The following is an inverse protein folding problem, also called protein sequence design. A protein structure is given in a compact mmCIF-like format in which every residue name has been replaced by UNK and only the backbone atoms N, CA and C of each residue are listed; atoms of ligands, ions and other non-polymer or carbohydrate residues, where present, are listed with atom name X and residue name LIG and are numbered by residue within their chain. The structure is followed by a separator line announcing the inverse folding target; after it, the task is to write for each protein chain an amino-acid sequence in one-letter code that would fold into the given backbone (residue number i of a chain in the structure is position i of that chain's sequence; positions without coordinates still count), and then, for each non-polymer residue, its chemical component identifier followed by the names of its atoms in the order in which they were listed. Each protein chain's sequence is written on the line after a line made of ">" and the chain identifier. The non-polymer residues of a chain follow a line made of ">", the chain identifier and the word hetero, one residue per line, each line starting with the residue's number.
data_IF_504300424752
#
_entry.id   IF_504300424752
#
_cell.length_a   1.000
_cell.length_b   1.000
_cell.length_c   1.000
_cell.angle_alpha   90.00
_cell.angle_beta   90.00
_cell.angle_gamma   90.00
#
_symmetry.space_group_name_H-M   'P 1'
#
loop_
_entity.id
_entity.type
_entity.pdbx_description
1 polymer ?
#
# COMPACT_ATOMS: atom_id res chain seq x y z
N UNK A 1 -8.94 7.16 -43.71
CA UNK A 1 -9.99 6.34 -43.53
C UNK A 1 -11.31 7.34 -43.47
N UNK A 2 -12.01 8.05 -43.65
CA UNK A 2 -12.76 9.08 -43.21
C UNK A 2 -14.04 8.13 -42.18
N UNK A 3 -14.56 9.00 -41.21
CA UNK A 3 -15.99 8.99 -40.72
C UNK A 3 -16.63 7.63 -39.72
N UNK A 4 -16.09 7.26 -39.02
CA UNK A 4 -16.92 6.81 -37.71
C UNK A 4 -16.35 7.66 -36.27
N UNK A 5 -18.29 7.23 -36.10
CA UNK A 5 -18.67 8.10 -34.94
C UNK A 5 -17.33 8.25 -33.54
N UNK A 6 -17.41 9.12 -33.80
CA UNK A 6 -15.75 9.93 -33.01
C UNK A 6 -16.65 11.04 -32.76
N UNK A 7 -17.32 10.96 -31.61
CA UNK A 7 -17.68 12.13 -30.91
C UNK A 7 -16.83 12.72 -29.58
N UNK A 8 -17.13 13.86 -29.54
CA UNK A 8 -15.97 14.50 -28.20
C UNK A 8 -16.49 15.63 -27.66
N UNK A 9 -16.36 15.79 -26.41
CA UNK A 9 -17.09 17.03 -25.81
C UNK A 9 -16.13 17.52 -24.74
N UNK A 10 -15.52 18.82 -24.44
CA UNK A 10 -14.37 19.09 -23.40
C UNK A 10 -15.93 19.66 -22.28
N UNK A 11 -15.91 19.57 -21.06
CA UNK A 11 -16.26 20.82 -20.28
C UNK A 11 -15.63 21.82 -19.83
N UNK A 12 -16.41 22.82 -19.55
CA UNK A 12 -15.89 24.13 -19.73
C UNK A 12 -15.36 24.26 -17.98
N UNK A 13 -14.82 23.33 -17.23
CA UNK A 13 -14.53 23.71 -16.04
C UNK A 13 -13.06 24.12 -15.81
N UNK A 14 -12.89 24.70 -14.96
CA UNK A 14 -11.50 24.97 -14.63
C UNK A 14 -10.34 24.25 -14.68
N UNK A 15 -9.69 24.28 -15.09
CA UNK A 15 -8.24 23.30 -15.24
C UNK A 15 -6.82 24.01 -15.02
N UNK A 16 -5.99 23.66 -14.54
CA UNK A 16 -4.34 23.93 -14.62
C UNK A 16 -4.04 23.92 -13.04
N UNK A 17 -3.08 25.16 -13.15
CA UNK A 17 -2.38 25.39 -11.60
C UNK A 17 -2.90 25.84 -10.57
N UNK A 18 -4.13 26.58 -10.98
CA UNK A 18 -4.98 27.23 -10.30
C UNK A 18 -6.37 26.49 -9.93
N UNK A 19 -6.75 25.49 -10.50
CA UNK A 19 -7.68 24.39 -10.42
C UNK A 19 -7.50 23.69 -9.37
N UNK A 20 -8.31 23.48 -8.51
CA UNK A 20 -8.20 22.34 -7.40
C UNK A 20 -8.96 21.03 -7.73
N UNK A 21 -8.77 19.91 -7.76
CA UNK A 21 -9.29 18.74 -8.07
C UNK A 21 -10.51 18.54 -7.34
N UNK A 22 -11.02 19.46 -5.78
CA UNK A 22 -12.25 19.32 -4.98
C UNK A 22 -13.04 19.76 -6.41
N UNK A 23 -12.86 21.06 -6.96
CA UNK A 23 -13.95 21.80 -7.94
C UNK A 23 -14.35 20.48 -9.07
N UNK A 24 -13.92 19.92 -9.25
CA UNK A 24 -13.96 19.08 -10.26
C UNK A 24 -14.31 17.71 -10.12
N UNK A 25 -13.64 17.25 -9.25
CA UNK A 25 -13.82 15.40 -9.38
C UNK A 25 -15.29 15.30 -9.30
N UNK A 26 -16.22 15.57 -9.27
CA UNK A 26 -17.75 15.32 -9.53
C UNK A 26 -18.29 16.18 -10.83
N UNK A 27 -17.37 16.25 -11.83
CA UNK A 27 -17.56 16.76 -13.13
C UNK A 27 -17.03 15.86 -13.91
N UNK A 28 -17.78 15.59 -15.35
CA UNK A 28 -17.31 15.55 -16.39
C UNK A 28 -16.50 16.30 -16.98
N UNK A 29 -14.96 16.23 -17.07
CA UNK A 29 -14.35 16.88 -18.04
C UNK A 29 -14.05 16.59 -19.18
N UNK A 30 -14.13 16.26 -19.44
CA UNK A 30 -14.40 15.28 -21.18
C UNK A 30 -15.03 13.67 -21.26
N UNK A 31 -15.81 13.74 -22.02
CA UNK A 31 -16.84 12.30 -23.26
C UNK A 31 -16.29 12.09 -24.53
N UNK A 32 -15.73 10.78 -24.60
CA UNK A 32 -15.62 10.55 -26.36
C UNK A 32 -16.54 9.80 -26.53
N UNK A 33 -16.85 9.47 -27.22
CA UNK A 33 -17.86 8.52 -27.78
C UNK A 33 -17.35 7.49 -28.56
N UNK A 34 -16.86 6.62 -29.07
CA UNK A 34 -16.14 5.62 -29.83
C UNK A 34 -17.38 4.58 -30.23
N UNK A 35 -17.49 4.91 -31.66
CA UNK A 35 -18.83 3.42 -32.21
C UNK A 35 -19.96 3.40 -31.40
N UNK A 36 -20.14 4.37 -30.67
CA UNK A 36 -22.18 4.44 -29.78
C UNK A 36 -21.74 4.17 -28.17
N UNK A 37 -20.11 3.19 -28.07
CA UNK A 37 -19.36 3.58 -26.77
C UNK A 37 -19.26 4.61 -26.02
N UNK A 38 -19.77 5.35 -24.93
CA UNK A 38 -19.34 6.71 -24.37
C UNK A 38 -18.32 6.12 -22.61
N UNK A 39 -17.19 6.55 -22.98
CA UNK A 39 -16.13 7.06 -21.96
C UNK A 39 -16.18 8.50 -21.32
N UNK A 40 -16.42 8.52 -20.28
CA UNK A 40 -16.49 10.03 -19.26
C UNK A 40 -15.13 9.95 -18.64
N UNK A 41 -14.15 10.98 -18.77
CA UNK A 41 -12.91 11.20 -18.39
C UNK A 41 -12.47 12.35 -17.04
N UNK A 42 -12.17 12.05 -16.39
CA UNK A 42 -11.18 13.46 -15.46
C UNK A 42 -9.84 13.36 -15.69
N UNK A 43 -9.33 14.79 -16.19
CA UNK A 43 -8.27 14.56 -16.62
C UNK A 43 -7.13 15.27 -15.28
N UNK A 44 -5.96 14.79 -14.80
CA UNK A 44 -5.64 14.94 -13.58
C UNK A 44 -4.29 15.48 -13.45
N UNK A 45 -3.66 16.13 -13.18
CA UNK A 45 -2.48 17.19 -12.47
C UNK A 45 -1.70 17.01 -11.21
N UNK A 46 -0.84 16.41 -11.19
CA UNK A 46 -0.30 16.48 -9.82
C UNK A 46 0.78 17.17 -10.20
N UNK A 47 0.41 17.90 -8.66
CA UNK A 47 2.27 18.99 -8.53
C UNK A 47 2.34 18.73 -7.09
N UNK A 48 3.91 19.72 -7.18
CA UNK A 48 4.03 19.84 -5.61
C UNK A 48 3.57 21.01 -4.39
N UNK A 49 3.20 20.80 -3.64
CA UNK A 49 3.10 21.61 -2.28
C UNK A 49 4.50 22.41 -2.09
N UNK A 50 4.04 23.51 -1.71
CA UNK A 50 5.39 24.45 -1.24
C UNK A 50 5.59 24.33 -0.53
N UNK A 51 4.84 24.24 0.88
CA UNK A 51 5.00 24.37 2.18
C UNK A 51 5.02 22.84 3.09
N UNK A 52 4.34 22.02 2.72
CA UNK A 52 3.67 20.48 3.27
C UNK A 52 5.23 19.40 3.14
N UNK A 53 5.12 18.95 3.91
CA UNK A 53 6.56 17.91 4.18
C UNK A 53 5.61 16.42 4.10
N UNK A 54 4.67 16.93 4.81
CA UNK A 54 3.66 15.10 4.71
C UNK A 54 2.65 15.54 3.47
N UNK A 55 2.68 14.71 2.54
CA UNK A 55 1.71 14.90 1.50
C UNK A 55 2.19 15.93 0.42
N UNK A 56 3.32 15.85 0.02
CA UNK A 56 4.01 16.58 -0.94
C UNK A 56 3.93 16.76 -2.27
N UNK A 57 2.34 16.35 -2.74
CA UNK A 57 1.96 16.11 -3.58
C UNK A 57 0.25 17.46 -3.83
N UNK A 58 -0.01 17.96 -4.60
CA UNK A 58 -1.44 18.43 -5.02
C UNK A 58 -2.30 17.74 -6.34
N UNK A 59 -3.55 17.50 -5.81
CA UNK A 59 -4.08 17.31 -7.45
C UNK A 59 -4.80 18.52 -7.83
N UNK A 60 -4.86 18.77 -8.90
CA UNK A 60 -5.48 19.35 -9.71
C UNK A 60 -6.19 19.04 -10.93
N UNK A 61 -7.35 19.09 -11.55
CA UNK A 61 -7.51 19.26 -12.99
C UNK A 61 -6.46 19.82 -14.04
N UNK A 62 -5.62 18.57 -15.09
CA UNK A 62 -5.55 19.05 -15.80
C UNK A 62 -6.42 19.49 -17.10
N UNK A 63 -5.77 20.08 -18.06
CA UNK A 63 -6.03 20.92 -18.91
C UNK A 63 -6.14 19.94 -20.39
N UNK A 64 -7.43 19.43 -20.66
CA UNK A 64 -7.85 19.07 -22.40
C UNK A 64 -7.89 20.21 -23.33
N UNK A 65 -6.85 20.21 -24.04
CA UNK A 65 -6.51 21.07 -25.33
C UNK A 65 -6.68 20.66 -26.59
N UNK A 66 -7.29 19.65 -26.93
CA UNK A 66 -7.43 19.60 -28.34
C UNK A 66 -7.82 18.07 -28.52
N UNK A 67 -8.55 18.28 -29.87
CA UNK A 67 -9.24 17.50 -30.09
C UNK A 67 -8.66 15.81 -29.95
N UNK A 68 -9.04 14.32 -29.90
CA UNK A 68 -8.29 13.49 -28.96
C UNK A 68 -8.01 12.65 -31.18
N UNK A 69 -6.81 12.51 -30.99
CA UNK A 69 -6.55 12.11 -32.55
C UNK A 69 -6.59 10.48 -32.78
N UNK A 70 -7.95 10.01 -33.46
CA UNK A 70 -7.65 8.42 -33.54
C UNK A 70 -6.35 7.95 -34.09
N UNK A 71 -6.27 6.94 -33.38
CA UNK A 71 -4.98 5.66 -33.35
C UNK A 71 -5.56 4.73 -34.61
N UNK A 72 -4.63 4.15 -35.64
CA UNK A 72 -4.70 2.65 -36.56
C UNK A 72 -5.07 1.60 -35.85
N UNK A 73 -5.25 1.63 -34.62
CA UNK A 73 -6.01 0.37 -33.64
C UNK A 73 -7.57 0.41 -33.33
N UNK A 74 -7.72 1.65 -33.83
CA UNK A 74 -9.12 1.92 -33.28
C UNK A 74 -9.12 2.48 -31.87
N UNK A 75 -8.47 3.24 -31.19
CA UNK A 75 -8.32 3.84 -29.83
C UNK A 75 -8.16 5.42 -30.51
N UNK A 76 -7.81 6.50 -29.22
CA UNK A 76 -7.28 7.64 -29.68
C UNK A 76 -6.05 8.38 -28.18
N UNK A 77 -6.00 9.09 -28.78
CA UNK A 77 -4.83 9.54 -28.33
C UNK A 77 -5.48 11.27 -27.55
N UNK A 78 -5.04 11.68 -26.39
CA UNK A 78 -5.69 13.14 -25.97
C UNK A 78 -4.29 13.74 -25.33
N UNK A 79 -4.49 15.10 -25.43
CA UNK A 79 -2.96 15.91 -24.96
C UNK A 79 -3.96 16.36 -23.97
N UNK A 80 -3.27 16.36 -22.47
CA UNK A 80 -2.96 16.40 -21.32
C UNK A 80 -2.26 17.54 -21.44
N UNK A 81 -2.49 19.13 -20.67
CA UNK A 81 -1.69 20.49 -20.46
C UNK A 81 -2.33 20.71 -18.69
N UNK A 82 -0.68 21.40 -18.80
CA UNK A 82 -0.72 21.88 -17.40
C UNK A 82 -1.63 23.27 -16.96
N UNK A 83 -2.11 23.85 -18.07
CA UNK A 83 -2.55 25.00 -18.38
C UNK A 83 -2.68 25.13 -20.08
N UNK A 84 -4.23 26.11 -20.34
CA UNK A 84 -4.38 26.33 -21.32
C UNK A 84 -3.64 27.79 -21.94
N UNK A 85 -2.79 27.31 -22.26
CA UNK A 85 -1.72 28.46 -22.37
C UNK A 85 -0.14 27.29 -23.81
N UNK A 86 0.02 27.83 -25.06
CA UNK A 86 0.78 26.66 -25.88
C UNK A 86 2.00 26.16 -24.99
N UNK A 87 2.90 27.47 -24.23
CA UNK A 87 3.67 26.75 -23.64
C UNK A 87 4.15 26.10 -22.70
N UNK A 88 2.54 25.50 -22.02
CA UNK A 88 2.43 24.81 -21.28
C UNK A 88 2.70 23.30 -20.91
N UNK A 89 3.42 22.61 -19.99
CA UNK A 89 4.00 21.65 -20.60
C UNK A 89 2.90 20.55 -20.81
N UNK A 90 3.13 19.08 -21.32
CA UNK A 90 1.86 18.50 -21.99
C UNK A 90 2.40 16.97 -21.69
N UNK A 91 1.47 16.34 -21.86
CA UNK A 91 1.39 15.02 -22.34
C UNK A 91 0.71 14.21 -23.37
N UNK A 92 0.80 13.36 -24.22
CA UNK A 92 -0.12 12.85 -24.59
C UNK A 92 -0.35 11.46 -23.64
N UNK A 93 -1.77 11.21 -23.91
CA UNK A 93 -2.22 9.40 -23.35
C UNK A 93 -2.96 8.74 -24.38
N UNK A 94 -2.51 7.66 -24.70
CA UNK A 94 -3.22 6.91 -25.04
C UNK A 94 -4.65 6.20 -24.47
N UNK A 95 -5.72 5.64 -25.60
CA UNK A 95 -6.55 5.10 -24.65
C UNK A 95 -6.82 4.00 -26.08
N UNK A 96 -7.16 3.21 -25.75
CA UNK A 96 -7.03 2.06 -26.84
C UNK A 96 -8.65 1.94 -26.48
N UNK A 97 -9.10 1.16 -27.86
CA UNK A 97 -10.60 1.02 -27.95
C UNK A 97 -11.25 0.69 -27.23
N UNK A 98 -10.81 -0.42 -26.24
CA UNK A 98 -11.85 -0.74 -25.49
C UNK A 98 -11.41 -0.41 -23.94
N UNK A 99 -11.37 1.59 -24.05
CA UNK A 99 -11.40 2.51 -22.98
C UNK A 99 -10.10 2.37 -22.08
N UNK A 100 -8.94 0.98 -22.25
CA UNK A 100 -7.96 1.18 -21.60
C UNK A 100 -6.86 2.26 -21.72
N UNK A 101 -6.30 2.69 -20.56
CA UNK A 101 -4.96 3.95 -20.98
C UNK A 101 -3.91 3.87 -20.67
N UNK A 102 -2.94 4.28 -21.59
CA UNK A 102 -1.59 3.33 -21.41
C UNK A 102 -0.77 4.75 -20.88
N UNK A 103 -0.06 5.56 -20.42
CA UNK A 103 0.85 6.32 -19.97
C UNK A 103 2.73 6.14 -20.53
N UNK A 104 2.91 7.44 -20.65
CA UNK A 104 3.92 7.50 -21.61
C UNK A 104 5.38 7.12 -20.05
N UNK A 105 6.43 6.73 -20.22
CA UNK A 105 7.38 7.03 -19.53
C UNK A 105 7.83 8.25 -19.08
N UNK A 106 7.59 9.21 -19.83
CA UNK A 106 8.44 10.36 -20.32
C UNK A 106 7.66 11.32 -19.28
N UNK A 107 6.51 11.16 -18.44
CA UNK A 107 5.06 11.69 -17.98
C UNK A 107 5.94 12.44 -17.07
N UNK A 108 6.80 13.68 -17.04
CA UNK A 108 7.47 14.63 -15.92
C UNK A 108 6.91 15.44 -15.07
N UNK A 109 5.49 15.69 -15.40
CA UNK A 109 4.34 16.48 -14.86
C UNK A 109 3.23 15.64 -14.07
N UNK A 110 3.25 14.35 -14.32
CA UNK A 110 2.44 13.43 -13.62
C UNK A 110 0.87 14.05 -14.04
N UNK A 111 0.83 13.74 -15.56
CA UNK A 111 -0.87 13.57 -15.49
C UNK A 111 -1.31 12.18 -15.58
N UNK A 112 -2.49 12.50 -15.16
CA UNK A 112 -3.57 11.15 -14.94
C UNK A 112 -4.72 11.20 -15.63
N UNK A 113 -5.32 10.48 -16.25
CA UNK A 113 -6.68 10.52 -17.26
C UNK A 113 -7.61 9.03 -16.42
N UNK A 114 -8.75 9.49 -15.83
CA UNK A 114 -9.49 8.84 -15.20
C UNK A 114 -10.80 8.20 -15.71
N UNK A 115 -11.49 7.55 -15.76
CA UNK A 115 -12.98 7.33 -16.00
C UNK A 115 -13.97 7.84 -14.80
N UNK A 116 -14.04 8.70 -15.52
CA UNK A 116 -15.15 10.26 -14.92
C UNK A 116 -16.74 9.94 -14.04
N UNK A 117 -17.57 8.96 -14.94
CA UNK A 117 -18.55 8.63 -14.12
C UNK A 117 -18.87 7.43 -14.39
N UNK A 118 -20.19 6.74 -13.14
CA UNK A 118 -20.30 5.69 -13.22
C UNK A 118 -20.70 4.98 -11.87
N UNK A 119 -21.64 3.94 -11.36
CA UNK A 119 -21.45 3.47 -9.84
C UNK A 119 -20.28 3.09 -9.37
N UNK A 120 -19.63 2.63 -10.09
CA UNK A 120 -17.91 2.28 -10.13
C UNK A 120 -16.88 3.78 -10.31
N UNK A 121 -17.76 4.83 -10.26
CA UNK A 121 -16.77 6.08 -10.53
C UNK A 121 -16.03 6.09 -9.19
N UNK A 122 -14.96 7.72 -9.60
CA UNK A 122 -13.95 7.45 -8.42
C UNK A 122 -14.58 9.10 -7.34
N UNK A 123 -15.53 9.52 -8.21
CA UNK A 123 -16.66 10.31 -7.18
C UNK A 123 -17.62 9.14 -6.42
N UNK A 124 -18.09 8.28 -6.59
CA UNK A 124 -19.07 7.56 -5.84
C UNK A 124 -18.33 7.02 -4.92
N UNK A 125 -16.89 6.67 -4.74
CA UNK A 125 -15.95 5.55 -4.20
C UNK A 125 -15.59 6.89 -2.87
N UNK A 126 -15.46 8.04 -3.47
CA UNK A 126 -14.96 9.08 -2.41
C UNK A 126 -16.29 9.55 -1.88
N UNK A 127 -17.07 9.97 -2.08
CA UNK A 127 -18.55 10.39 -1.60
C UNK A 127 -18.59 9.26 -0.72
N UNK A 128 -18.72 7.88 -0.71
CA UNK A 128 -18.80 6.90 -0.07
C UNK A 128 -18.15 6.74 1.23
N UNK A 129 -16.73 6.92 0.62
CA UNK A 129 -15.91 6.36 1.84
C UNK A 129 -16.24 8.29 3.05
N UNK A 130 -16.26 8.96 2.55
CA UNK A 130 -16.72 10.43 3.01
C UNK A 130 -17.54 10.18 4.16
N UNK A 131 -18.47 9.81 3.83
CA UNK A 131 -19.59 9.45 4.88
C UNK A 131 -19.63 8.43 5.78
N UNK A 132 -18.87 7.08 5.36
CA UNK A 132 -18.52 6.12 6.03
C UNK A 132 -17.13 6.50 7.21
N UNK A 133 -16.61 7.19 6.79
CA UNK A 133 -15.29 7.50 7.83
C UNK A 133 -14.60 8.29 8.26
N UNK A 134 -15.75 9.73 6.76
CA UNK A 134 -15.14 11.10 7.58
C UNK A 134 -15.82 11.71 8.74
N UNK A 135 -14.71 11.30 9.79
CA UNK A 135 -15.74 12.85 11.24
C UNK A 135 -14.63 13.72 11.22
N UNK A 136 -15.94 14.70 11.57
CA UNK A 136 -15.09 15.91 11.94
C UNK A 136 -15.39 16.51 13.44
N UNK A 137 -14.07 16.34 13.71
CA UNK A 137 -13.42 16.61 15.43
C UNK A 137 -13.80 17.65 15.77
N UNK A 138 -13.66 19.26 14.82
CA UNK A 138 -13.98 20.06 15.17
C UNK A 138 -14.17 21.34 14.09
N UNK A 139 -15.67 21.70 14.34
CA UNK A 139 -16.79 22.68 13.14
C UNK A 139 -15.27 23.35 12.49
N UNK A 140 -14.46 24.25 13.15
CA UNK A 140 -14.03 25.68 12.55
C UNK A 140 -12.75 25.04 11.71
N UNK A 141 -12.40 23.51 11.84
CA UNK A 141 -11.07 23.11 10.83
C UNK A 141 -11.88 22.21 9.89
N UNK A 142 -13.06 22.16 9.59
CA UNK A 142 -13.93 20.76 8.98
C UNK A 142 -13.87 20.72 7.75
N UNK A 143 -13.90 22.19 7.10
CA UNK A 143 -13.72 22.10 5.32
C UNK A 143 -12.53 21.67 4.91
N UNK A 144 -11.30 21.88 5.76
CA UNK A 144 -10.14 21.79 5.58
C UNK A 144 -9.69 20.50 5.55
N UNK A 145 -10.15 19.59 7.15
CA UNK A 145 -10.21 18.46 7.71
C UNK A 145 -11.02 17.78 6.09
N UNK A 146 -11.41 17.80 5.69
CA UNK A 146 -12.58 17.28 4.37
C UNK A 146 -12.10 17.51 3.14
N UNK A 147 -11.80 18.59 2.83
CA UNK A 147 -10.92 18.72 1.75
C UNK A 147 -9.30 17.95 1.49
N UNK A 148 -8.12 17.72 2.53
CA UNK A 148 -7.26 16.93 3.02
C UNK A 148 -8.31 15.17 2.86
N UNK A 149 -8.92 15.09 3.28
CA UNK A 149 -9.28 13.78 3.35
C UNK A 149 -9.54 13.26 1.86
N UNK A 150 -10.42 13.94 0.51
CA UNK A 150 -10.83 13.92 -0.47
C UNK A 150 -9.04 13.43 -1.16
N UNK A 151 -8.35 14.84 -0.67
CA UNK A 151 -7.05 14.99 -1.28
C UNK A 151 -6.21 13.57 -1.40
N UNK A 152 -6.17 13.06 0.03
CA UNK A 152 -5.68 11.30 0.19
C UNK A 152 -6.09 10.53 -0.41
N UNK A 153 -7.93 10.38 -0.53
CA UNK A 153 -8.45 9.29 -1.00
C UNK A 153 -8.04 9.17 -2.37
N UNK A 154 -8.05 10.30 -3.09
CA UNK A 154 -7.68 10.79 -4.67
C UNK A 154 -6.12 10.05 -4.86
N UNK A 155 -5.16 10.57 -4.31
CA UNK A 155 -3.67 10.24 -3.87
C UNK A 155 -3.51 8.59 -4.07
N UNK A 156 -4.10 8.16 -2.84
CA UNK A 156 -4.13 6.63 -2.84
C UNK A 156 -4.79 6.16 -3.91
N UNK A 157 -5.90 6.15 -4.94
CA UNK A 157 -6.18 5.38 -5.84
C UNK A 157 -5.20 5.90 -7.03
N UNK A 158 -4.44 7.16 -7.09
CA UNK A 158 -3.34 7.42 -7.91
C UNK A 158 -2.10 6.78 -8.00
N UNK A 159 -2.09 6.59 -6.68
CA UNK A 159 -0.53 5.46 -6.80
C UNK A 159 -1.11 3.83 -6.62
N UNK A 160 -2.21 3.36 -6.83
CA UNK A 160 -2.63 2.26 -6.91
C UNK A 160 -2.80 1.95 -8.52
N UNK A 161 -3.00 3.05 -9.40
CA UNK A 161 -3.07 3.26 -11.21
C UNK A 161 -0.95 3.05 -11.27
N UNK A 162 -0.43 3.94 -10.89
CA UNK A 162 0.91 3.71 -11.32
C UNK A 162 2.30 2.94 -10.76
N UNK A 163 1.41 2.35 -9.25
CA UNK A 163 2.68 1.63 -9.52
C UNK A 163 2.37 0.04 -10.29
N UNK A 164 3.01 -0.71 -10.50
CA UNK A 164 3.19 -1.92 -11.21
C UNK A 164 2.91 -2.58 -10.40
N UNK A 165 1.69 -3.15 -12.03
CA UNK A 165 1.02 -4.51 -11.41
C UNK A 165 1.29 -5.71 -10.51
N UNK A 166 0.66 -5.92 -9.07
CA UNK A 166 1.45 -6.56 -8.16
C UNK A 166 1.74 -8.22 -8.92
N UNK A 167 2.37 -8.81 -8.79
CA UNK A 167 2.68 -10.30 -9.05
C UNK A 167 1.24 -10.92 -8.32
N UNK A 168 1.13 -11.66 -9.59
CA UNK A 168 -0.35 -12.72 -9.82
C UNK A 168 0.07 -13.72 -10.45
N UNK A 169 -1.21 -14.95 -10.43
CA UNK A 169 -0.76 -16.50 -11.28
C UNK A 169 0.01 -16.68 -10.99
N UNK A 170 0.86 -18.03 -11.96
CA UNK A 170 1.73 -18.83 -11.97
C UNK A 170 3.13 -18.17 -11.18
N UNK A 171 3.54 -16.79 -11.68
CA UNK A 171 4.38 -16.20 -11.25
C UNK A 171 4.22 -16.15 -9.04
N UNK A 172 3.19 -15.61 -8.56
CA UNK A 172 2.99 -15.73 -7.56
C UNK A 172 2.94 -17.16 -7.01
N UNK A 173 1.95 -17.96 -7.36
CA UNK A 173 2.40 -19.46 -6.69
C UNK A 173 4.05 -19.66 -6.65
N UNK A 174 4.51 -19.79 -7.78
CA UNK A 174 5.78 -20.07 -7.95
C UNK A 174 6.85 -18.91 -6.95
N UNK A 175 6.69 -18.07 -6.67
CA UNK A 175 7.41 -17.36 -5.42
C UNK A 175 6.65 -18.04 -4.48
N UNK A 176 5.53 -18.21 -4.28
CA UNK A 176 5.30 -18.46 -2.67
C UNK A 176 5.99 -20.07 -2.63
N UNK A 177 5.66 -20.89 -3.28
CA UNK A 177 6.29 -22.44 -3.59
C UNK A 177 8.04 -22.23 -2.97
N UNK A 178 7.98 -21.32 -3.89
CA UNK A 178 9.95 -21.18 -3.69
C UNK A 178 10.12 -21.27 -2.02
N UNK A 179 9.68 -19.81 -1.72
CA UNK A 179 9.37 -19.40 -0.49
C UNK A 179 9.13 -20.64 0.27
N UNK A 180 8.44 -21.15 0.78
CA UNK A 180 8.27 -22.51 1.37
C UNK A 180 9.23 -23.37 1.58
N UNK A 181 9.41 -23.78 0.09
CA UNK A 181 10.58 -25.12 0.24
C UNK A 181 11.72 -24.73 0.36
N UNK A 182 12.25 -23.20 0.20
CA UNK A 182 13.80 -23.13 1.08
C UNK A 182 13.47 -22.66 2.32
N UNK A 183 12.51 -21.77 2.83
CA UNK A 183 12.34 -22.05 4.56
C UNK A 183 11.99 -22.84 5.09
N UNK A 184 11.23 -24.30 4.44
CA UNK A 184 10.24 -24.70 5.37
C UNK A 184 11.30 -26.15 6.08
N UNK A 185 12.75 -26.10 5.79
CA UNK A 185 13.73 -26.59 6.70
C UNK A 185 14.23 -26.15 7.89
N UNK A 186 14.07 -24.97 7.63
CA UNK A 186 14.76 -23.85 8.84
C UNK A 186 13.49 -23.55 10.02
N UNK A 187 12.44 -23.72 9.45
CA UNK A 187 11.25 -23.18 10.53
C UNK A 187 10.36 -24.74 11.11
N UNK A 188 10.91 -24.76 12.45
CA UNK A 188 10.42 -25.60 13.47
C UNK A 188 10.04 -25.30 14.56
N UNK A 189 9.35 -25.80 15.78
CA UNK A 189 9.40 -25.09 17.05
C UNK A 189 8.20 -23.47 16.80
N UNK A 190 9.01 -22.89 17.67
CA UNK A 190 8.14 -21.18 17.75
C UNK A 190 8.60 -20.63 15.96
N UNK A 191 9.41 -20.57 15.31
CA UNK A 191 9.68 -20.49 14.02
C UNK A 191 8.55 -20.58 13.16
N UNK A 192 7.93 -22.01 13.25
CA UNK A 192 6.74 -22.83 12.74
C UNK A 192 5.58 -21.90 13.11
N UNK A 193 5.16 -21.52 14.54
CA UNK A 193 3.88 -20.48 14.43
C UNK A 193 4.01 -19.45 14.01
N UNK A 194 5.12 -18.91 14.42
CA UNK A 194 5.70 -17.21 13.58
C UNK A 194 4.63 -17.62 12.69
N UNK A 195 5.80 -18.13 11.39
CA UNK A 195 5.75 -18.02 10.16
C UNK A 195 3.80 -18.69 10.31
N UNK A 196 3.54 -19.35 10.86
CA UNK A 196 1.77 -19.71 10.27
C UNK A 196 0.85 -18.79 10.48
N UNK A 197 1.16 -17.47 11.51
CA UNK A 197 0.31 -16.40 11.58
C UNK A 197 0.13 -15.03 10.82
N UNK A 198 1.73 -15.19 10.47
CA UNK A 198 2.33 -14.73 9.43
C UNK A 198 1.97 -14.74 7.93
N UNK A 199 1.78 -15.67 7.62
CA UNK A 199 1.02 -16.11 6.17
C UNK A 199 -0.14 -15.91 6.04
N UNK A 200 -0.63 -16.20 7.48
CA UNK A 200 -2.35 -16.10 7.68
C UNK A 200 -2.74 -14.81 7.71
N UNK A 201 -1.98 -13.73 8.24
CA UNK A 201 -2.53 -12.59 8.63
C UNK A 201 -2.00 -11.19 7.30
N UNK A 202 -1.08 -11.38 7.19
CA UNK A 202 -0.42 -10.45 6.04
C UNK A 202 -0.08 -11.26 4.60
N UNK A 203 0.33 -12.33 4.43
CA UNK A 203 0.86 -12.81 2.83
C UNK A 203 -0.27 -13.55 2.29
N UNK A 204 -1.60 -13.42 2.52
CA UNK A 204 -2.53 -14.47 1.83
C UNK A 204 -2.48 -14.21 0.41
N UNK A 205 -2.03 -13.15 -0.03
CA UNK A 205 -2.39 -12.27 -1.68
C UNK A 205 -1.00 -12.02 -2.03
N UNK A 206 -0.28 -11.59 -1.54
CA UNK A 206 1.41 -11.22 -1.85
C UNK A 206 2.22 -12.05 -2.29
N UNK A 207 3.87 -11.25 -3.17
CA UNK A 207 4.69 -12.23 -3.40
C UNK A 207 5.45 -11.82 -2.23
N UNK A 208 6.52 -12.36 -1.69
CA UNK A 208 7.47 -11.78 -0.98
C UNK A 208 8.49 -11.30 -1.43
N UNK A 209 8.80 -11.70 -2.54
CA UNK A 209 10.29 -11.13 -3.57
C UNK A 209 9.60 -9.85 -4.56
N UNK A 210 8.37 -9.05 -4.18
CA UNK A 210 8.13 -7.54 -4.48
C UNK A 210 8.06 -6.98 -3.84
N UNK A 211 7.99 -5.67 -4.27
CA UNK A 211 7.69 -4.33 -3.65
C UNK A 211 6.01 -4.15 -3.51
N UNK A 212 5.56 -3.64 -2.65
CA UNK A 212 4.19 -3.55 -2.14
C UNK A 212 4.37 -2.18 -2.27
N UNK A 213 3.03 -1.43 -1.95
CA UNK A 213 2.80 -0.19 -1.84
C UNK A 213 1.92 -0.27 -0.79
N UNK A 214 1.87 -0.45 0.42
CA UNK A 214 1.14 -0.50 1.63
C UNK A 214 0.08 1.11 1.73
N UNK A 215 -0.11 1.69 0.92
CA UNK A 215 -0.98 2.60 0.47
C UNK A 215 -1.50 3.49 1.34
N UNK A 216 -2.44 2.65 2.45
CA UNK A 216 -3.44 2.54 3.74
C UNK A 216 -3.05 3.67 4.93
N UNK A 217 -1.66 3.01 5.33
CA UNK A 217 -0.95 3.67 6.61
C UNK A 217 0.44 4.82 5.84
N UNK A 218 0.52 5.43 7.35
CA UNK A 218 1.90 6.35 6.75
C UNK A 218 3.35 5.66 6.46
N UNK A 219 3.16 4.61 5.80
CA UNK A 219 4.24 3.50 5.41
C UNK A 219 4.97 4.49 4.19
N UNK A 220 6.05 3.90 3.71
CA UNK A 220 6.88 3.52 2.67
C UNK A 220 6.48 2.60 2.21
N UNK A 221 6.92 1.90 0.96
CA UNK A 221 6.92 0.83 0.10
C UNK A 221 7.48 -0.22 0.66
N UNK A 222 7.33 -1.14 1.10
CA UNK A 222 7.62 -2.34 1.61
C UNK A 222 7.77 -3.66 0.65
N UNK A 223 8.68 -4.47 1.70
CA UNK A 223 8.65 -5.95 0.82
C UNK A 223 8.91 -6.67 1.59
N UNK A 224 8.57 -8.26 1.23
CA UNK A 224 8.86 -9.58 2.00
C UNK A 224 7.82 -10.07 2.72
N UNK A 225 7.64 -11.13 3.48
CA UNK A 225 6.65 -12.02 4.31
C UNK A 225 6.36 -10.99 5.36
N UNK A 226 7.11 -10.62 5.84
CA UNK A 226 6.62 -9.61 7.44
C UNK A 226 6.83 -7.84 6.99
N UNK A 227 6.91 -7.84 5.96
CA UNK A 227 6.35 -6.12 5.17
C UNK A 227 7.43 -5.43 5.88
N UNK A 228 8.87 -5.42 5.28
CA UNK A 228 9.94 -4.48 5.72
C UNK A 228 9.93 -3.05 4.76
N UNK A 229 9.37 -2.37 5.93
CA UNK A 229 9.37 -0.55 5.35
C UNK A 229 10.21 -0.44 5.13
N UNK A 230 10.67 0.18 3.86
CA UNK A 230 11.95 0.91 3.42
C UNK A 230 12.26 1.75 4.20
N UNK A 231 10.83 2.93 4.03
CA UNK A 231 10.85 4.00 4.76
C UNK A 231 10.86 4.17 6.47
N UNK A 232 10.39 3.27 6.83
CA UNK A 232 10.18 3.80 8.24
C UNK A 232 10.89 2.32 9.51
N UNK A 233 11.71 1.09 9.03
CA UNK A 233 12.25 0.35 9.31
C UNK A 233 14.18 1.14 9.10
N UNK A 234 14.75 0.29 10.09
CA UNK A 234 16.37 0.73 10.04
C UNK A 234 16.79 -0.26 10.59
N UNK A 235 18.32 0.26 10.35
CA UNK A 235 19.48 -1.40 10.93
C UNK A 235 19.55 -2.08 9.52
N UNK A 236 19.65 -3.78 10.04
CA UNK A 236 19.53 -4.17 9.32
C UNK A 236 19.18 -4.72 8.35
N UNK A 237 18.22 -4.71 8.17
CA UNK A 237 16.49 -4.81 7.18
C UNK A 237 16.50 -3.96 6.45
N UNK A 238 16.91 -3.25 5.96
CA UNK A 238 16.87 -1.79 5.28
C UNK A 238 18.23 -1.95 4.23
N UNK A 239 19.32 -2.38 5.33
CA UNK A 239 20.49 -2.76 4.54
C UNK A 239 20.75 -3.81 3.97
N UNK A 240 19.88 -4.64 4.44
CA UNK A 240 19.49 -5.86 3.59
C UNK A 240 19.06 -5.93 1.94
N UNK A 241 17.81 -4.67 2.37
CA UNK A 241 17.45 -4.02 0.72
C UNK A 241 18.36 -3.65 -0.17
N UNK A 242 19.11 -2.36 0.64
CA UNK A 242 20.38 -2.17 -0.01
C UNK A 242 21.39 -3.23 -0.73
N UNK A 243 21.71 -4.02 -0.22
CA UNK A 243 22.62 -5.34 -0.38
C UNK A 243 22.24 -6.11 -1.43
N UNK A 244 20.94 -6.17 -1.26
CA UNK A 244 19.93 -7.21 -2.75
C UNK A 244 20.03 -6.84 -4.38
N UNK A 245 19.88 -5.07 -4.26
CA UNK A 245 19.95 -3.89 -4.95
C UNK A 245 21.41 -3.93 -5.73
N UNK A 246 22.27 -4.31 -4.73
CA UNK A 246 23.80 -3.71 -5.03
C UNK A 246 24.49 -4.92 -5.28
N UNK A 247 23.73 -6.65 -4.93
CA UNK A 247 24.75 -7.83 -5.58
C UNK A 247 23.82 -7.98 -7.42
N UNK A 248 22.47 -7.61 -7.35
CA UNK A 248 22.44 -7.80 -8.70
C UNK A 248 22.83 -6.98 -9.82
N UNK A 249 23.13 -5.71 -9.16
CA UNK A 249 23.23 -4.65 -9.95
C UNK A 249 24.54 -3.89 -10.07
N UNK A 250 25.66 -4.62 -8.98
CA UNK A 250 26.47 -3.62 -9.02
C UNK A 250 28.07 -3.66 -9.54
N UNK A 251 27.75 -4.83 -10.38
CA UNK A 251 28.87 -4.90 -11.59
C UNK A 251 28.24 -4.36 -12.65
N UNK A 252 27.07 -4.01 -13.35
CA UNK A 252 26.45 -3.50 -14.41
C UNK A 252 27.25 -2.26 -14.86
N UNK A 253 27.17 -2.25 -16.28
CA UNK A 253 28.02 -0.92 -17.06
C UNK A 253 26.27 -0.04 -17.47
N UNK A 254 25.31 -0.94 -16.85
CA UNK A 254 24.46 -0.14 -17.49
C UNK A 254 23.98 1.36 -16.68
N UNK A 255 23.69 2.48 -17.38
CA UNK A 255 23.39 3.47 -17.21
C UNK A 255 22.45 3.79 -16.09
N UNK A 256 21.28 3.30 -16.14
CA UNK A 256 20.07 3.42 -15.77
C UNK A 256 20.46 2.64 -14.36
N UNK A 257 20.82 1.27 -14.42
CA UNK A 257 21.12 0.46 -13.50
C UNK A 257 22.52 1.58 -12.28
N UNK A 258 23.25 2.20 -12.81
CA UNK A 258 24.22 3.10 -12.00
C UNK A 258 23.09 3.98 -11.40
N UNK A 259 22.45 4.87 -11.79
CA UNK A 259 21.61 5.77 -11.68
C UNK A 259 20.79 5.38 -10.46
N UNK A 260 20.12 4.21 -10.53
CA UNK A 260 19.48 3.75 -9.71
C UNK A 260 19.95 3.24 -8.19
N UNK A 261 21.59 2.58 -8.59
CA UNK A 261 21.96 2.30 -6.99
C UNK A 261 22.36 3.30 -6.79
N UNK A 262 23.12 4.79 -7.15
CA UNK A 262 23.08 6.15 -6.90
C UNK A 262 21.78 6.42 -6.18
N UNK A 263 20.72 6.31 -6.32
CA UNK A 263 19.41 6.89 -5.52
C UNK A 263 19.51 6.21 -4.69
N UNK A 264 19.15 4.73 -4.68
CA UNK A 264 19.67 3.98 -3.19
C UNK A 264 20.93 4.13 -2.32
N UNK A 265 21.92 4.18 -2.52
CA UNK A 265 22.86 5.01 -1.91
C UNK A 265 22.44 6.36 -1.40
N UNK A 266 22.05 6.98 -1.80
CA UNK A 266 21.52 8.70 -1.28
C UNK A 266 20.19 8.18 -0.84
N UNK A 267 20.14 7.27 -0.58
CA UNK A 267 18.39 7.01 0.69
C UNK A 267 17.39 7.73 0.08
N UNK A 268 17.13 7.81 -1.16
CA UNK A 268 15.67 8.34 -1.78
C UNK A 268 14.60 8.23 -1.41
N UNK A 269 14.61 6.77 -1.47
CA UNK A 269 13.01 6.13 -1.10
C UNK A 269 13.15 5.56 0.38
N UNK A 270 14.14 6.08 0.91
CA UNK A 270 13.92 5.66 2.37
C UNK A 270 12.99 6.68 3.58
N UNK A 271 11.79 7.21 2.73
CA UNK A 271 10.89 8.11 3.73
C UNK A 271 9.57 7.40 3.33
N UNK A 272 8.50 8.26 3.74
CA UNK A 272 6.98 8.05 3.94
C UNK A 272 6.91 7.96 1.91
N UNK A 273 6.12 7.38 1.00
CA UNK A 273 6.17 7.76 -0.08
C UNK A 273 5.13 9.12 -0.44
N UNK A 274 4.73 9.23 0.58
CA UNK A 274 3.32 10.46 0.67
C UNK A 274 4.56 11.66 0.98
N UNK A 275 5.88 11.71 1.47
CA UNK A 275 6.50 12.69 1.16
C UNK A 275 7.17 12.89 -0.17
N UNK A 276 7.27 11.91 -0.83
CA UNK A 276 7.72 12.21 -2.09
C UNK A 276 7.13 13.50 -3.11
N UNK A 277 8.20 14.15 -3.26
CA UNK A 277 7.56 15.26 -4.21
C UNK A 277 7.19 14.07 -5.80
N UNK A 278 6.83 14.59 -6.80
CA UNK A 278 6.18 14.65 -8.31
C UNK A 278 7.22 13.89 -8.79
N UNK A 279 8.97 14.68 -8.43
CA UNK A 279 10.22 14.06 -9.44
C UNK A 279 10.24 12.98 -8.41
N UNK A 280 10.18 12.36 -7.25
CA UNK A 280 10.98 11.74 -6.44
C UNK A 280 9.63 10.35 -6.86
N UNK A 281 8.61 10.51 -7.09
CA UNK A 281 7.42 9.72 -7.46
C UNK A 281 7.65 9.09 -8.82
N UNK A 282 7.99 10.27 -9.74
CA UNK A 282 8.29 9.44 -11.09
C UNK A 282 9.90 8.58 -11.11
N UNK A 283 10.50 8.96 -10.28
CA UNK A 283 11.70 8.55 -10.84
C UNK A 283 11.31 6.83 -10.06
N UNK A 284 10.94 6.65 -8.41
CA UNK A 284 10.19 5.69 -7.81
C UNK A 284 9.72 4.24 -8.79
N UNK A 285 8.74 4.91 -9.21
CA UNK A 285 7.62 4.13 -10.36
C UNK A 285 8.08 3.96 -11.67
N UNK A 286 9.49 4.72 -12.11
CA UNK A 286 10.40 4.15 -13.19
C UNK A 286 11.17 2.98 -12.80
N UNK A 287 12.07 3.08 -11.48
CA UNK A 287 13.03 2.18 -10.89
C UNK A 287 11.92 0.47 -10.24
N UNK A 288 10.96 0.80 -10.00
CA UNK A 288 9.63 0.06 -9.55
C UNK A 288 10.21 -1.63 -10.04
N UNK A 289 9.98 -1.50 -10.95
CA UNK A 289 10.37 -3.12 -11.87
C UNK A 289 11.62 -3.39 -11.88
N UNK A 290 13.09 -2.57 -11.32
CA UNK A 290 14.17 -3.27 -11.69
C UNK A 290 14.59 -3.48 -10.14
N UNK A 291 13.72 -2.52 -9.45
CA UNK A 291 13.94 -3.23 -8.05
C UNK A 291 13.06 -4.69 -7.59
N UNK A 292 12.02 -4.72 -8.22
CA UNK A 292 11.46 -5.91 -8.19
C UNK A 292 12.09 -7.25 -8.86
N UNK A 293 13.05 -6.82 -10.08
CA UNK A 293 13.69 -8.04 -10.91
C UNK A 293 15.30 -8.26 -9.97
N UNK A 294 15.52 -7.04 -9.26
CA UNK A 294 16.25 -7.54 -8.01
C UNK A 294 15.86 -8.21 -7.22
N UNK A 295 14.65 -8.30 -6.42
CA UNK A 295 14.12 -8.63 -5.30
C UNK A 295 13.89 -10.49 -5.74
N UNK A 296 13.37 -10.61 -6.97
CA UNK A 296 13.10 -11.67 -7.70
C UNK A 296 14.26 -12.61 -8.37
N UNK A 297 15.44 -11.88 -8.22
CA UNK A 297 16.56 -12.76 -8.65
C UNK A 297 17.02 -13.70 -8.02
N UNK A 298 17.49 -15.08 -7.82
CA UNK A 298 18.52 -16.21 -7.30
C UNK A 298 19.14 -15.70 -6.01
N UNK A 299 19.81 -14.28 -6.48
CA UNK A 299 20.71 -13.99 -5.20
C UNK A 299 19.68 -12.97 -4.22
N UNK A 300 18.71 -12.33 -4.55
CA UNK A 300 17.37 -11.51 -4.37
C UNK A 300 16.68 -12.11 -3.28
N UNK A 301 15.96 -13.25 -3.62
CA UNK A 301 15.77 -14.52 -3.24
C UNK A 301 16.17 -14.93 -2.39
N UNK A 302 17.26 -15.71 -2.30
CA UNK A 302 18.40 -15.77 -1.08
C UNK A 302 19.08 -15.16 -0.30
N UNK A 303 18.77 -13.95 -0.24
CA UNK A 303 19.26 -13.04 0.58
C UNK A 303 18.23 -12.59 1.61
N UNK A 304 17.07 -12.44 1.06
CA UNK A 304 15.62 -12.27 1.64
C UNK A 304 15.43 -13.16 2.38
N UNK A 305 15.29 -14.43 2.01
CA UNK A 305 15.37 -16.02 2.90
C UNK A 305 16.23 -15.88 4.08
N UNK A 306 17.18 -15.78 4.40
CA UNK A 306 18.43 -15.46 4.69
C UNK A 306 17.71 -14.59 5.91
N UNK A 307 17.42 -13.35 5.64
CA UNK A 307 16.93 -12.48 6.68
C UNK A 307 15.83 -12.58 7.11
N UNK A 308 14.72 -13.55 6.81
CA UNK A 308 13.59 -13.99 7.39
C UNK A 308 13.39 -14.86 8.09
N UNK A 309 14.83 -16.05 8.07
CA UNK A 309 15.12 -16.72 9.36
C UNK A 309 15.89 -16.58 10.36
N UNK A 310 16.97 -15.20 10.04
CA UNK A 310 17.21 -14.14 10.90
C UNK A 310 15.97 -13.61 12.01
N UNK A 311 15.41 -13.08 10.78
CA UNK A 311 14.11 -12.12 11.85
C UNK A 311 12.96 -13.40 12.70
N UNK A 312 13.06 -14.75 12.15
CA UNK A 312 11.82 -15.60 13.12
C UNK A 312 12.92 -15.95 14.20
N UNK A 313 14.35 -16.26 14.10
CA UNK A 313 15.47 -16.44 15.59
C UNK A 313 14.94 -15.47 16.25
N UNK A 314 15.13 -13.96 15.99
CA UNK A 314 14.62 -13.12 16.65
C UNK A 314 13.57 -13.03 17.63
N UNK A 315 12.17 -13.55 16.38
CA UNK A 315 10.98 -13.43 17.53
C UNK A 315 10.68 -14.79 18.62
N UNK A 316 11.56 -15.49 17.98
CA UNK A 316 11.58 -17.04 19.27
C UNK A 316 12.17 -16.33 20.33
N UNK A 317 13.44 -15.55 20.21
CA UNK A 317 14.34 -15.14 21.57
C UNK A 317 13.28 -14.06 22.31
N UNK A 318 12.47 -13.46 21.33
CA UNK A 318 11.77 -12.45 22.22
C UNK A 318 10.40 -13.48 22.97
N UNK A 319 10.31 -14.23 22.23
CA UNK A 319 8.92 -14.78 22.86
C UNK A 319 9.17 -15.67 23.95
N UNK A 320 11.07 -16.41 24.06
CA UNK A 320 11.13 -16.99 25.11
C UNK A 320 11.32 -15.83 26.01
N UNK A 321 11.89 -14.63 26.04
CA UNK A 321 11.86 -14.25 27.07
C UNK A 321 10.27 -13.79 27.41
N UNK A 322 9.76 -13.22 26.90
CA UNK A 322 8.49 -12.86 27.01
C UNK A 322 7.52 -14.07 28.34
N UNK A 323 8.00 -14.95 27.74
CA UNK A 323 7.32 -16.16 28.25
C UNK A 323 8.07 -16.68 29.50
N UNK A 324 9.46 -16.20 30.28
CA UNK A 324 10.11 -16.48 31.17
C UNK A 324 9.70 -15.20 32.16
N UNK A 325 9.93 -14.23 31.34
CA UNK A 325 9.33 -12.62 32.19
C UNK A 325 8.05 -12.83 32.81
N UNK A 326 6.73 -13.28 32.15
CA UNK A 326 5.77 -13.14 32.36
C UNK A 326 4.58 -14.23 32.70
N UNK A 327 4.16 -14.91 33.63
CA UNK A 327 3.31 -15.93 34.01
C UNK A 327 2.35 -16.16 32.89
N UNK A 328 1.49 -15.21 32.80
CA UNK A 328 0.36 -15.32 31.86
C UNK A 328 0.87 -15.35 30.14
N UNK A 329 2.24 -14.99 29.73
CA UNK A 329 2.18 -15.61 28.99
C UNK A 329 3.10 -17.21 28.28
N UNK A 330 3.66 -17.97 29.61
CA UNK A 330 3.51 -18.91 30.31
C UNK A 330 2.47 -19.89 30.09
N UNK A 331 1.34 -19.19 30.04
CA UNK A 331 -0.49 -20.03 30.52
C UNK A 331 -0.98 -20.08 29.20
N UNK A 332 -0.22 -19.02 28.65
CA UNK A 332 -1.45 -18.34 27.02
C UNK A 332 -0.17 -18.00 26.21
N UNK A 333 0.08 -18.83 25.75
CA UNK A 333 1.29 -18.59 24.59
C UNK A 333 1.28 -17.25 23.47
N UNK A 334 -0.21 -17.67 23.34
CA UNK A 334 -1.06 -16.71 21.96
C UNK A 334 -0.81 -15.20 22.25
N UNK A 335 -0.86 -14.91 23.80
CA UNK A 335 -0.64 -13.52 24.08
C UNK A 335 0.78 -13.47 23.71
N UNK A 336 1.78 -13.61 24.29
CA UNK A 336 3.20 -13.62 23.50
C UNK A 336 3.45 -13.11 22.17
N UNK A 337 2.81 -14.30 21.55
CA UNK A 337 3.24 -13.59 19.83
C UNK A 337 1.87 -12.96 19.71
N UNK A 338 1.00 -12.43 20.31
CA UNK A 338 0.29 -10.75 20.06
C UNK A 338 0.90 -10.01 20.75
N UNK A 339 1.54 -9.86 21.57
CA UNK A 339 2.51 -8.93 21.99
C UNK A 339 3.72 -8.44 21.17
N UNK A 340 4.36 -9.44 20.55
CA UNK A 340 5.01 -9.09 19.43
C UNK A 340 4.54 -8.62 18.44
N UNK A 341 3.77 -9.25 17.68
CA UNK A 341 2.98 -8.67 16.62
C UNK A 341 2.72 -6.55 17.09
N UNK A 342 2.41 -6.29 18.18
CA UNK A 342 2.23 -5.53 18.27
C UNK A 342 3.43 -4.49 18.64
N UNK A 343 4.98 -5.09 19.17
CA UNK A 343 5.51 -4.51 18.80
C UNK A 343 6.12 -4.07 17.75
N UNK A 344 5.78 -5.44 16.84
CA UNK A 344 6.48 -4.87 15.40
C UNK A 344 5.17 -3.80 14.64
N UNK A 345 4.24 -3.46 14.86
CA UNK A 345 3.18 -2.53 14.29
C UNK A 345 3.83 -1.14 15.07
N UNK A 346 4.07 -1.15 16.38
CA UNK A 346 4.07 -0.18 17.06
C UNK A 346 5.80 0.38 17.82
N UNK A 347 6.29 -0.59 17.52
CA UNK A 347 7.48 0.04 17.94
C UNK A 347 7.80 -0.41 19.11
N UNK A 348 6.75 -0.57 20.29
CA UNK A 348 6.50 -1.30 21.67
C UNK A 348 5.71 -1.62 22.16
N UNK A 349 5.81 -2.79 23.22
CA UNK A 349 4.64 -3.53 23.89
C UNK A 349 4.54 -3.13 24.77
N UNK A 350 5.07 -2.45 25.83
CA UNK A 350 5.34 -2.52 27.10
C UNK A 350 3.54 -2.38 27.98
N UNK A 351 3.40 -0.68 27.32
CA UNK A 351 1.93 -0.49 27.72
C UNK A 351 0.87 -1.72 27.77
N UNK A 352 0.80 -2.57 26.40
CA UNK A 352 -0.45 -3.91 25.99
C UNK A 352 0.41 -4.66 27.05
N UNK A 353 1.59 -4.71 27.20
CA UNK A 353 2.27 -6.31 28.13
C UNK A 353 1.26 -6.14 29.49
N UNK A 354 1.56 -4.65 30.25
CA UNK A 354 0.84 -4.43 31.35
C UNK A 354 -0.30 -4.69 31.76
N UNK A 355 -1.25 -4.32 30.52
CA UNK A 355 -2.88 -4.62 30.37
C UNK A 355 -3.15 -5.79 30.14
N UNK A 356 -2.28 -6.26 29.15
CA UNK A 356 -2.37 -8.38 29.33
C UNK A 356 -2.22 -9.34 30.54
N UNK A 357 -1.34 -8.78 31.35
CA UNK A 357 -1.06 -8.90 32.45
C UNK A 357 -2.57 -8.89 33.98
N UNK A 358 -2.43 -7.34 33.21
CA UNK A 358 -4.31 -7.34 34.20
C UNK A 358 -4.92 -7.83 33.89
N UNK A 359 -5.35 -8.00 32.57
CA UNK A 359 -6.47 -8.60 32.37
C UNK A 359 -6.36 -10.44 32.55
N UNK A 360 -5.33 -10.45 32.61
CA UNK A 360 -4.98 -12.44 32.54
C UNK A 360 -5.29 -12.66 34.41
N UNK A 361 -5.33 -11.93 35.19
CA UNK A 361 -5.57 -11.57 36.47
C UNK A 361 -6.78 -11.38 36.84
N UNK A 362 -7.78 -11.13 36.07
CA UNK A 362 -8.93 -10.38 36.30
C UNK A 362 -10.14 -11.47 35.54
N UNK A 363 -9.17 -12.18 34.55
CA UNK A 363 -9.89 -13.11 33.63
C UNK A 363 -10.69 -14.37 34.54
N UNK A 364 -12.33 -14.15 34.13
CA UNK A 364 -12.20 -16.10 35.47
C UNK A 364 -11.89 -17.11 34.48
N UNK A 365 -12.08 -16.97 33.37
CA UNK A 365 -11.31 -18.63 32.34
C UNK A 365 -10.83 -17.48 31.14
N UNK A 366 -10.41 -18.59 30.20
CA UNK A 366 -9.64 -18.50 28.71
C UNK A 366 -9.88 -17.52 28.13
N UNK A 367 -11.69 -17.48 27.90
CA UNK A 367 -12.34 -16.41 26.75
C UNK A 367 -13.14 -15.68 27.19
N UNK A 368 -12.38 -15.52 28.70
CA UNK A 368 -12.71 -13.93 29.26
C UNK A 368 -11.62 -13.33 29.05
N UNK A 369 -10.66 -13.96 29.24
CA UNK A 369 -8.94 -13.15 28.83
C UNK A 369 -8.82 -12.85 27.39
N UNK A 370 -9.56 -13.72 26.13
CA UNK A 370 -9.51 -13.57 24.87
C UNK A 370 -10.31 -12.22 24.89
N UNK A 371 -11.46 -11.97 24.95
CA UNK A 371 -12.51 -11.20 25.34
C UNK A 371 -11.54 -9.47 25.87
N UNK A 372 -10.53 -10.07 27.20
CA UNK A 372 -10.35 -8.31 27.56
C UNK A 372 -8.82 -8.30 26.62
N UNK A 373 -8.36 -9.32 26.22
CA UNK A 373 -7.50 -8.90 25.04
C UNK A 373 -7.97 -8.01 24.06
N UNK A 374 -8.46 -8.48 22.90
CA UNK A 374 -9.07 -7.81 22.35
C UNK A 374 -9.79 -6.43 22.16
N UNK A 375 -10.54 -6.04 23.33
CA UNK A 375 -10.64 -5.37 23.68
C UNK A 375 -9.53 -4.21 24.04
N UNK A 376 -8.96 -4.13 25.06
CA UNK A 376 -7.33 -3.51 24.91
C UNK A 376 -6.96 -3.06 23.39
N UNK A 377 -6.69 -4.36 22.51
CA UNK A 377 -6.38 -3.69 21.49
C UNK A 377 -6.80 -2.90 20.50
N UNK A 378 -8.17 -3.38 21.06
CA UNK A 378 -9.44 -2.45 19.99
C UNK A 378 -9.23 -0.67 20.28
N UNK A 379 -8.86 -0.46 21.47
CA UNK A 379 -8.66 0.29 22.26
C UNK A 379 -7.33 1.36 21.92
N UNK A 380 -6.58 0.50 21.33
CA UNK A 380 -4.80 1.15 20.83
C UNK A 380 -4.60 1.54 19.59
N UNK A 381 -5.52 0.11 18.51
CA UNK A 381 -5.14 0.56 17.16
C UNK A 381 -6.05 1.58 16.49
N UNK A 382 -7.23 2.20 17.14
CA UNK A 382 -8.38 3.15 16.53
C UNK A 382 -9.20 3.97 17.63
N UNK A 383 -8.41 5.08 17.46
CA UNK A 383 -9.38 6.32 18.12
C UNK A 383 -10.83 6.39 17.34
N UNK A 384 -10.51 5.69 16.05
CA UNK A 384 -11.95 5.60 15.18
C UNK A 384 -12.66 3.98 15.53
N UNK A 385 -13.34 3.28 16.44
CA UNK A 385 -14.37 2.16 16.26
C UNK A 385 -14.74 1.82 14.96
N UNK A 386 -13.69 1.76 13.79
CA UNK A 386 -14.80 1.13 12.61
C UNK A 386 -15.06 -0.03 12.60
N UNK A 387 -15.88 -0.85 12.33
CA UNK A 387 -16.69 -2.39 11.87
C UNK A 387 -15.57 -2.94 11.63
N UNK A 388 -14.80 -3.06 10.51
CA UNK A 388 -13.75 -3.24 9.61
C UNK A 388 -12.52 -3.47 10.85
N UNK A 389 -12.14 -2.44 11.26
CA UNK A 389 -11.17 -2.63 12.33
C UNK A 389 -11.22 -3.87 13.41
N UNK A 390 -12.19 -3.18 13.98
CA UNK A 390 -13.05 -4.63 14.72
C UNK A 390 -12.37 -6.12 14.27
N UNK A 391 -13.17 -6.40 13.10
CA UNK A 391 -13.12 -7.81 12.25
C UNK A 391 -11.61 -8.14 12.57
N UNK A 392 -10.46 -7.14 11.12
CA UNK A 392 -9.08 -7.74 11.45
C UNK A 392 -8.85 -8.30 12.50
N UNK A 393 -9.26 -6.90 13.62
CA UNK A 393 -8.77 -7.21 14.95
C UNK A 393 -8.84 -8.73 15.39
N UNK A 394 -10.06 -8.89 15.72
CA UNK A 394 -10.86 -10.42 15.67
C UNK A 394 -9.70 -11.68 15.20
N UNK A 395 -10.01 -11.42 13.49
CA UNK A 395 -9.38 -12.40 12.51
C UNK A 395 -7.55 -12.40 12.97
N UNK A 396 -7.22 -11.63 12.81
CA UNK A 396 -5.80 -11.56 13.73
C UNK A 396 -5.74 -12.59 14.93
N UNK A 397 -6.53 -12.03 15.62
CA UNK A 397 -6.34 -12.63 17.09
C UNK A 397 -6.53 -14.16 17.44
N UNK A 398 -7.86 -14.46 16.11
CA UNK A 398 -8.37 -15.98 16.04
C UNK A 398 -6.61 -16.68 15.31
N UNK A 399 -6.45 -16.00 14.41
CA UNK A 399 -5.26 -16.83 13.48
C UNK A 399 -4.07 -16.95 14.23
N UNK A 400 -3.62 -16.48 15.50
CA UNK A 400 -2.72 -16.64 16.19
C UNK A 400 -2.70 -17.66 17.25
N UNK A 401 -4.00 -17.28 17.77
CA UNK A 401 -4.95 -18.48 19.03
C UNK A 401 -4.77 -19.83 18.05
N UNK A 402 -5.30 -20.09 16.77
CA UNK A 402 -5.37 -21.37 15.97
C UNK A 402 -3.98 -21.92 16.55
N UNK A 403 -2.98 -20.84 15.31
CA UNK A 403 -1.27 -21.46 15.10
C UNK A 403 -0.93 -22.00 16.62
N UNK A 404 -0.61 -21.25 17.51
CA UNK A 404 -0.49 -21.82 19.07
C UNK A 404 -1.24 -23.08 19.24
N UNK A 405 -2.25 -22.81 19.24
CA UNK A 405 -3.03 -24.30 20.06
C UNK A 405 -2.62 -25.31 19.06
N UNK A 406 -2.73 -25.49 17.97
CA UNK A 406 -1.84 -26.88 17.42
C UNK A 406 -0.66 -27.04 17.31
N UNK A 407 0.27 -25.81 18.05
CA UNK A 407 1.73 -26.30 18.30
C UNK A 407 1.66 -26.54 19.84
N UNK A 408 1.52 -25.78 20.61
CA UNK A 408 0.96 -26.20 22.07
C UNK A 408 0.00 -26.86 22.99
N UNK A 409 -1.08 -27.68 21.78
CA UNK A 409 -1.85 -28.67 22.44
C UNK A 409 -2.96 -28.13 23.27
N UNK A 410 -3.09 -26.63 22.76
CA UNK A 410 -3.27 -25.69 23.43
C UNK A 410 -5.34 -26.00 23.72
N UNK A 411 -6.19 -26.03 24.45
CA UNK A 411 -7.85 -25.52 24.66
C UNK A 411 -8.11 -24.11 24.10
N UNK A 412 -7.29 -22.97 24.10
CA UNK A 412 -8.14 -21.75 24.47
C UNK A 412 -9.15 -21.43 23.29
N UNK A 413 -10.31 -20.60 23.64
CA UNK A 413 -11.16 -20.42 22.42
C UNK A 413 -11.36 -19.87 21.79
N UNK A 414 -11.45 -19.95 20.42
CA UNK A 414 -11.42 -18.32 19.02
C UNK A 414 -12.55 -17.66 19.57
N UNK A 415 -11.95 -16.38 19.11
CA UNK A 415 -12.93 -15.63 19.54
C UNK A 415 -13.81 -15.06 18.25
N UNK A 416 -14.88 -15.00 18.36
CA UNK A 416 -16.34 -15.20 17.04
C UNK A 416 -15.75 -14.26 15.94
N UNK A 417 -15.89 -15.02 14.74
CA UNK A 417 -15.81 -14.28 13.88
C UNK A 417 -16.58 -12.80 13.55
N UNK A 418 -16.44 -11.69 12.80
CA UNK A 418 -17.47 -10.74 12.55
C UNK A 418 -18.13 -11.45 10.91
N UNK A 419 -19.40 -12.44 11.47
CA UNK A 419 -19.89 -12.84 10.46
C UNK A 419 -20.30 -11.54 10.06
N UNK A 420 -20.15 -11.18 8.35
CA UNK A 420 -21.60 -10.29 8.18
C UNK A 420 -22.59 -11.80 7.47
#
# INVERSE_FOLDING_TARGET
>A
MPGEDFNFSIGDGPCGLDSSILKTYKNVQASVTVKGQRFDFMPILITDKRRFNCYAVKLRAACIVTQPTANDDGGFTIELKAARRPTAVSTKVTVSRDGKIAYPESNTQFFLLRDGLGSNSLANHIDRRLGEEFQCSEPANCAYQRTYFIEWLLLNKFRVVRAPPPVRGADLADDRKYFFEKIGNSVSGIKRVVQTFIMENEIGTTSPYALGDAVLADSGPSFGSHQIDIATNSGGEVAAFREILNNAYGASRDARLIELLSRIRSKLYERPIREFKTGALRTFYSDWPLIDGALRSDSGKARYNSLYVDYLASVEREFERLKRDNSFVAIYPWAGFYLIDIKNQYGSNEGSRALFATAARQAANPIDFVNRVSKIVLSYQYSRRSHQAACDTKRRLKNVIRATNAHYGGSTPLPNDCND
#
